data_IF_966966627589
#
_entry.id   IF_966966627589
#
_cell.length_a   1.000
_cell.length_b   1.000
_cell.length_c   1.000
_cell.angle_alpha   90.00
_cell.angle_beta   90.00
_cell.angle_gamma   90.00
#
_symmetry.space_group_name_H-M   'P 1'
#
loop_
_entity.id
_entity.type
_entity.pdbx_description
1 polymer ?
#
# COMPACT_ATOMS: atom_id res chain seq x y z
N UNK A 1 2.88 16.57 19.78
CA UNK A 1 1.87 16.18 20.72
C UNK A 1 0.89 15.17 19.70
N UNK A 2 0.58 14.12 20.18
CA UNK A 2 -0.50 13.25 19.30
C UNK A 2 -1.93 13.82 18.91
N UNK A 3 -2.38 13.49 17.73
CA UNK A 3 -3.47 14.19 16.96
C UNK A 3 -4.92 13.52 18.19
N UNK A 4 -5.71 14.88 18.49
CA UNK A 4 -6.59 14.20 19.28
C UNK A 4 -7.34 13.11 18.85
N UNK A 5 -7.40 12.90 17.76
CA UNK A 5 -8.19 11.42 17.37
C UNK A 5 -7.53 10.12 16.87
N UNK A 6 -6.40 10.18 18.10
CA UNK A 6 -5.38 8.98 17.60
C UNK A 6 -5.82 7.68 19.12
N UNK A 7 -6.88 7.15 18.17
CA UNK A 7 -7.07 5.82 19.09
C UNK A 7 -5.95 4.58 19.25
N UNK A 8 -5.58 4.44 20.69
CA UNK A 8 -4.51 3.91 21.05
C UNK A 8 -5.13 2.15 21.71
N UNK A 9 -4.88 1.23 20.62
CA UNK A 9 -5.75 0.22 20.63
C UNK A 9 -4.83 -0.80 21.20
N UNK A 10 -4.68 -1.67 22.34
CA UNK A 10 -4.23 -2.68 22.76
C UNK A 10 -2.70 -3.63 22.00
N UNK A 11 -3.31 -3.53 21.04
CA UNK A 11 -2.30 -4.50 20.28
C UNK A 11 -1.69 -3.15 19.12
N UNK A 12 -0.89 -2.75 19.69
CA UNK A 12 0.08 -2.10 18.72
C UNK A 12 0.16 -1.22 17.84
N UNK A 13 -1.24 -1.25 17.14
CA UNK A 13 -1.42 -0.42 15.85
C UNK A 13 -1.54 1.00 16.23
N UNK A 14 -0.82 2.10 16.07
CA UNK A 14 -0.97 3.31 15.80
C UNK A 14 -1.89 4.02 14.91
N UNK A 15 -2.99 3.94 14.94
CA UNK A 15 -3.78 5.32 14.13
C UNK A 15 -3.69 6.47 14.27
N UNK A 16 -2.45 6.85 13.83
CA UNK A 16 -2.83 8.93 13.59
C UNK A 16 -3.95 8.75 12.39
N UNK A 17 -4.81 10.04 12.68
CA UNK A 17 -4.81 10.51 11.26
C UNK A 17 -3.93 11.42 10.32
N UNK A 18 -3.28 10.82 9.56
CA UNK A 18 -3.01 11.44 8.55
C UNK A 18 -3.24 11.96 7.99
N UNK A 19 -3.66 13.73 8.42
CA UNK A 19 -3.99 14.40 7.16
C UNK A 19 -2.52 15.26 6.79
N UNK A 20 -2.31 14.14 5.54
CA UNK A 20 -1.03 15.08 4.73
C UNK A 20 -0.05 15.60 5.12
N UNK A 21 1.35 14.98 6.41
CA UNK A 21 1.83 15.18 6.71
C UNK A 21 1.93 16.37 8.11
N UNK A 22 1.98 16.55 9.37
CA UNK A 22 3.24 16.93 9.97
C UNK A 22 4.17 15.72 11.07
N UNK A 23 4.01 14.48 11.07
CA UNK A 23 5.25 13.24 11.29
C UNK A 23 5.96 12.84 10.53
N UNK A 24 6.77 13.22 9.38
CA UNK A 24 7.72 13.37 8.51
C UNK A 24 8.26 12.22 8.19
N UNK A 25 6.99 11.28 7.95
CA UNK A 25 7.68 10.21 7.09
C UNK A 25 6.50 9.23 6.61
N UNK A 26 6.06 10.13 5.36
CA UNK A 26 4.79 8.77 4.20
C UNK A 26 3.78 9.63 4.20
N UNK A 27 3.03 9.95 2.91
CA UNK A 27 1.86 9.76 2.72
C UNK A 27 1.20 8.21 2.60
N UNK A 28 -0.42 8.27 3.30
CA UNK A 28 -0.71 7.44 3.36
C UNK A 28 -1.59 6.71 2.23
N UNK A 29 -0.96 5.18 2.09
CA UNK A 29 -1.71 4.37 0.63
C UNK A 29 -2.77 3.73 0.91
N UNK A 30 -3.42 3.71 1.80
CA UNK A 30 -4.64 3.22 2.80
C UNK A 30 -5.32 3.99 3.57
N UNK A 31 -6.92 3.66 3.28
CA UNK A 31 -7.44 3.36 4.92
C UNK A 31 -7.40 2.02 5.65
N UNK A 32 -6.88 2.04 6.55
CA UNK A 32 -7.81 0.90 7.38
C UNK A 32 -8.63 0.88 8.23
N UNK A 33 -9.60 0.04 7.93
CA UNK A 33 -11.17 -0.26 8.74
C UNK A 33 -10.63 -1.47 9.62
N UNK A 34 -11.42 -1.44 10.90
CA UNK A 34 -11.20 -3.01 11.92
C UNK A 34 -12.35 -3.07 12.28
N UNK A 35 -12.90 -4.41 12.14
CA UNK A 35 -14.12 -4.26 12.41
C UNK A 35 -14.20 -5.97 13.07
N UNK A 36 -14.97 -5.75 14.34
CA UNK A 36 -15.11 -6.74 15.33
C UNK A 36 -16.60 -6.74 15.91
N UNK A 37 -16.93 -8.35 16.53
CA UNK A 37 -18.44 -7.64 17.32
C UNK A 37 -18.25 -6.81 18.50
N UNK A 38 -18.67 -5.49 18.04
CA UNK A 38 -18.77 -4.09 19.04
C UNK A 38 -17.55 -3.82 19.09
N UNK A 39 -16.94 -3.64 18.53
CA UNK A 39 -15.57 -2.99 18.00
C UNK A 39 -15.60 -2.45 16.72
N UNK A 40 -14.64 -0.97 16.58
CA UNK A 40 -14.56 -0.36 15.14
C UNK A 40 -13.82 0.43 15.31
N UNK A 41 -13.33 0.36 14.26
CA UNK A 41 -11.89 1.36 14.59
C UNK A 41 -11.48 1.74 12.80
N UNK A 42 -10.68 3.16 12.61
CA UNK A 42 -10.41 3.67 11.49
C UNK A 42 -9.38 4.36 11.56
N UNK A 43 -8.50 4.11 10.40
CA UNK A 43 -7.85 4.75 10.06
C UNK A 43 -6.72 5.22 9.03
N UNK A 44 -5.46 5.57 8.96
CA UNK A 44 -4.82 5.65 7.45
C UNK A 44 -3.54 5.41 7.69
N UNK A 45 -2.79 4.28 6.80
CA UNK A 45 -1.84 3.52 6.91
C UNK A 45 -1.12 4.00 5.40
N UNK A 46 0.31 3.97 5.60
CA UNK A 46 1.70 4.03 4.60
C UNK A 46 1.48 2.59 3.85
N UNK A 47 1.77 2.80 2.63
CA UNK A 47 2.45 1.69 1.74
C UNK A 47 2.97 0.67 2.41
N UNK A 48 4.44 1.20 3.46
CA UNK A 48 5.25 0.34 4.08
C UNK A 48 4.43 -0.51 5.28
N UNK A 49 3.57 0.19 5.93
CA UNK A 49 2.48 0.13 6.68
C UNK A 49 1.48 -1.56 6.38
N UNK A 50 1.26 -1.10 5.22
CA UNK A 50 0.35 -2.28 4.59
C UNK A 50 0.82 -3.30 3.90
N UNK A 51 1.94 -2.90 3.73
CA UNK A 51 3.23 -3.79 3.09
C UNK A 51 3.58 -4.88 4.18
N UNK A 52 4.00 -4.68 5.10
CA UNK A 52 3.94 -5.05 6.45
C UNK A 52 2.84 -5.92 6.87
N UNK A 53 1.37 -5.40 7.49
CA UNK A 53 0.32 -5.77 7.84
C UNK A 53 -0.07 -7.02 6.71
N UNK A 54 0.06 -7.02 5.49
CA UNK A 54 -0.48 -8.35 4.48
C UNK A 54 0.68 -9.04 4.49
N UNK A 55 2.14 -9.14 4.87
CA UNK A 55 3.39 -9.99 4.98
C UNK A 55 2.53 -10.62 5.98
N UNK A 56 2.76 -9.78 7.29
CA UNK A 56 1.75 -10.68 8.49
C UNK A 56 1.00 -11.19 8.39
N UNK A 57 0.15 -11.03 7.56
CA UNK A 57 -1.33 -11.96 7.34
C UNK A 57 -0.91 -13.36 6.93
N UNK A 58 0.16 -13.32 5.74
CA UNK A 58 0.22 -14.45 4.99
C UNK A 58 1.11 -14.99 5.89
N UNK A 59 1.83 -14.87 7.30
CA UNK A 59 2.73 -15.45 7.56
C UNK A 59 1.73 -15.93 9.00
N UNK A 60 0.81 -15.16 9.20
CA UNK A 60 -0.25 -15.82 10.26
C UNK A 60 -1.02 -16.77 9.49
N UNK A 61 -1.07 -17.27 8.31
CA UNK A 61 -2.12 -18.07 7.89
C UNK A 61 -3.43 -17.53 7.37
N UNK A 62 -3.86 -15.83 7.73
CA UNK A 62 -5.19 -15.37 7.60
C UNK A 62 -5.32 -15.58 5.89
N UNK A 63 -6.86 -15.60 5.69
CA UNK A 63 -6.96 -15.29 4.09
C UNK A 63 -6.91 -13.78 3.72
N UNK A 64 -6.24 -13.83 2.42
CA UNK A 64 -6.72 -12.35 1.80
C UNK A 64 -7.12 -12.21 0.66
N UNK A 65 -8.15 -11.44 0.88
CA UNK A 65 -9.26 -11.55 -0.60
C UNK A 65 -9.21 -10.05 -1.01
N UNK A 66 -8.14 -9.36 -2.41
CA UNK A 66 -8.21 -8.44 -3.18
C UNK A 66 -9.84 -8.45 -3.51
N UNK A 67 -10.38 -6.78 -3.98
CA UNK A 67 -11.20 -6.96 -5.02
C UNK A 67 -10.72 -6.28 -6.34
N UNK A 68 -11.67 -5.71 -7.31
CA UNK A 68 -11.49 -5.35 -8.40
C UNK A 68 -10.99 -3.78 -8.08
N UNK A 69 -11.06 -3.38 -7.06
CA UNK A 69 -10.96 -1.70 -7.05
C UNK A 69 -9.26 -1.98 -6.25
N UNK A 70 -9.07 -2.54 -5.45
CA UNK A 70 -7.39 -3.01 -4.94
C UNK A 70 -7.54 -2.60 -3.27
N UNK A 71 -8.91 -3.32 -3.20
CA UNK A 71 -9.15 -3.06 -1.39
C UNK A 71 -8.68 -4.63 -1.01
N UNK A 72 -8.16 -4.86 -0.16
CA UNK A 72 -7.77 -5.86 0.69
C UNK A 72 -8.87 -6.27 2.11
N UNK A 73 -8.80 -7.40 2.09
CA UNK A 73 -9.68 -8.10 3.01
C UNK A 73 -9.19 -9.09 3.66
N UNK A 74 -8.92 -8.69 5.04
CA UNK A 74 -8.14 -9.73 6.01
C UNK A 74 -8.81 -10.37 7.15
N UNK A 75 -9.19 -11.82 6.89
CA UNK A 75 -9.69 -12.37 8.28
C UNK A 75 -8.92 -13.79 8.77
N UNK A 76 -9.30 -14.20 9.54
CA UNK A 76 -9.06 -15.87 10.28
C UNK A 76 -9.85 -16.36 9.51
N UNK A 77 -9.37 -17.39 8.30
CA UNK A 77 -10.05 -18.49 7.53
C UNK A 77 -10.20 -19.69 8.27
N UNK A 78 -11.62 -20.15 8.25
CA UNK A 78 -12.03 -21.42 8.19
C UNK A 78 -12.88 -22.24 7.33
N UNK A 79 -12.40 -23.32 7.10
CA UNK A 79 -12.70 -23.91 5.46
C UNK A 79 -14.50 -23.64 4.84
N UNK A 80 -15.35 -23.23 5.80
CA UNK A 80 -16.79 -22.55 5.26
C UNK A 80 -16.92 -21.64 5.97
N UNK A 81 -16.47 -20.24 5.33
CA UNK A 81 -16.96 -19.19 5.91
C UNK A 81 -17.79 -18.55 5.50
N UNK A 82 -19.59 -19.00 6.20
CA UNK A 82 -20.68 -18.14 5.65
C UNK A 82 -20.87 -16.77 5.75
N UNK A 83 -21.82 -15.96 5.10
CA UNK A 83 -21.65 -14.51 5.83
C UNK A 83 -21.87 -14.04 7.11
N UNK A 84 -22.87 -15.05 8.14
CA UNK A 84 -22.92 -14.78 9.05
C UNK A 84 -21.77 -15.18 9.81
N UNK A 85 -20.62 -16.03 9.46
CA UNK A 85 -19.39 -16.39 10.26
C UNK A 85 -18.25 -15.09 10.01
N UNK A 86 -18.22 -14.52 9.07
CA UNK A 86 -17.49 -13.16 8.79
C UNK A 86 -18.12 -12.54 9.53
N UNK A 87 -19.04 -12.26 9.96
CA UNK A 87 -19.61 -11.09 10.76
C UNK A 87 -19.09 -11.17 11.96
N UNK A 88 -18.48 -12.52 12.61
CA UNK A 88 -18.50 -12.72 14.19
C UNK A 88 -16.55 -12.63 14.28
N UNK A 89 -16.15 -12.47 12.94
CA UNK A 89 -14.20 -12.42 12.83
C UNK A 89 -14.01 -10.72 12.76
N UNK A 90 -13.07 -10.85 13.81
CA UNK A 90 -12.14 -10.05 13.18
C UNK A 90 -12.24 -9.70 11.93
N UNK A 91 -12.21 -8.45 11.33
CA UNK A 91 -12.06 -8.58 9.95
C UNK A 91 -11.07 -7.04 9.76
N UNK A 92 -10.11 -7.20 8.92
CA UNK A 92 -9.36 -5.80 8.67
C UNK A 92 -9.04 -5.50 7.51
N UNK A 93 -10.02 -4.55 6.93
CA UNK A 93 -10.25 -3.99 5.11
C UNK A 93 -9.18 -2.61 5.01
N UNK A 94 -8.24 -2.91 4.22
CA UNK A 94 -7.38 -1.53 3.54
C UNK A 94 -8.04 -1.19 2.05
N UNK A 95 -8.79 -0.14 1.95
CA UNK A 95 -9.16 -0.08 0.87
C UNK A 95 -7.88 1.69 0.81
N UNK A 96 -8.02 1.62 -0.94
CA UNK A 96 -6.70 2.43 -1.28
C UNK A 96 -7.10 3.76 -1.10
N UNK A 97 -6.46 4.88 -0.87
CA UNK A 97 -6.63 6.38 -0.94
C UNK A 97 -6.89 6.50 -2.33
N UNK A 98 -5.76 5.97 -3.20
CA UNK A 98 -5.92 6.24 -4.39
C UNK A 98 -5.90 5.24 -5.56
N UNK A 99 -7.25 5.33 -6.28
CA UNK A 99 -8.07 4.43 -7.14
C UNK A 99 -6.92 4.43 -8.11
N UNK A 100 -6.06 2.77 -7.84
CA UNK A 100 -5.08 2.23 -8.58
C UNK A 100 -5.47 2.52 -10.32
N UNK A 101 -6.94 2.63 -11.07
CA UNK A 101 -7.06 2.78 -11.97
C UNK A 101 -6.87 3.99 -13.00
N UNK A 102 -6.56 5.15 -11.71
CA UNK A 102 -6.16 7.09 -12.46
C UNK A 102 -5.03 6.73 -12.34
N UNK A 103 -3.86 5.65 -13.23
CA UNK A 103 -2.52 5.73 -13.01
C UNK A 103 -2.74 6.28 -14.45
N UNK A 104 -1.88 7.31 -14.83
CA UNK A 104 -0.98 7.47 -16.29
C UNK A 104 -0.14 7.06 -16.58
N UNK A 105 -0.11 6.76 -17.97
CA UNK A 105 1.62 6.98 -18.55
C UNK A 105 3.04 7.23 -18.36
N UNK A 106 2.47 7.87 -17.77
CA UNK A 106 3.85 8.59 -17.40
C UNK A 106 3.85 8.00 -15.79
N UNK A 107 3.07 8.15 -14.97
CA UNK A 107 3.34 7.51 -13.70
C UNK A 107 3.65 5.76 -13.64
N UNK A 108 2.87 5.28 -15.12
CA UNK A 108 3.31 3.91 -15.01
C UNK A 108 4.85 3.42 -15.31
N UNK A 109 5.49 4.74 -16.42
CA UNK A 109 6.63 4.67 -16.63
C UNK A 109 7.70 4.89 -15.62
N UNK A 110 6.72 5.95 -14.75
CA UNK A 110 8.20 6.25 -13.75
C UNK A 110 8.24 5.50 -12.71
N UNK A 111 7.04 4.47 -12.46
CA UNK A 111 6.94 3.17 -11.69
C UNK A 111 7.43 1.89 -11.87
N UNK A 112 7.70 2.01 -13.07
CA UNK A 112 8.40 0.87 -14.01
C UNK A 112 10.32 0.80 -14.04
N UNK A 113 10.19 2.22 -13.94
CA UNK A 113 12.18 2.93 -13.82
C UNK A 113 12.10 2.42 -12.40
N UNK A 114 11.68 2.61 -10.97
CA UNK A 114 11.77 2.63 -9.74
C UNK A 114 12.12 0.96 -9.79
N UNK A 115 11.23 0.18 -10.47
CA UNK A 115 11.06 -1.37 -10.32
C UNK A 115 12.54 -2.42 -10.82
N UNK A 116 12.56 -0.96 -12.00
CA UNK A 116 14.15 -1.34 -12.61
C UNK A 116 15.55 -0.96 -12.25
N UNK A 117 15.28 0.21 -10.95
CA UNK A 117 16.38 0.55 -10.05
C UNK A 117 16.98 -0.81 -9.55
N UNK A 118 18.45 -1.04 -9.35
CA UNK A 118 18.99 -2.17 -8.39
C UNK A 118 18.50 -0.98 -6.74
N UNK A 119 19.23 0.16 -6.50
CA UNK A 119 18.84 0.87 -5.32
C UNK A 119 18.51 2.16 -5.57
N UNK A 120 17.13 2.03 -5.71
CA UNK A 120 16.36 3.31 -5.86
C UNK A 120 16.47 4.01 -4.42
N UNK A 121 16.36 5.39 -4.49
CA UNK A 121 16.35 6.03 -3.09
C UNK A 121 16.16 7.58 -2.83
N UNK A 122 15.89 8.14 -2.12
CA UNK A 122 15.18 9.54 -2.31
C UNK A 122 16.20 10.34 -1.73
N UNK A 123 16.68 11.16 -2.78
CA UNK A 123 17.81 11.99 -2.73
C UNK A 123 17.28 13.65 -2.34
N UNK A 124 17.40 14.10 -1.44
CA UNK A 124 16.87 15.47 -0.70
C UNK A 124 17.73 16.33 -0.18
N UNK A 125 19.36 16.44 -1.05
CA UNK A 125 20.40 17.63 -0.73
C UNK A 125 19.89 18.49 -1.58
N UNK A 126 19.09 18.29 -2.47
CA UNK A 126 18.66 19.90 -3.45
C UNK A 126 17.65 20.76 -2.47
N UNK A 127 16.94 20.57 -1.76
CA UNK A 127 15.99 20.84 -1.37
C UNK A 127 14.41 20.24 -1.34
N UNK A 128 14.46 19.37 -2.25
CA UNK A 128 13.03 18.92 -3.09
C UNK A 128 13.36 17.43 -3.44
N UNK A 129 12.76 16.19 -2.61
CA UNK A 129 12.74 15.06 -2.78
C UNK A 129 12.78 14.59 -4.20
N UNK A 130 13.99 13.68 -4.61
CA UNK A 130 14.09 13.41 -6.07
C UNK A 130 14.49 11.93 -5.31
N UNK A 131 13.37 10.72 -6.52
CA UNK A 131 14.22 9.50 -6.75
C UNK A 131 15.11 9.43 -7.34
N UNK A 132 16.28 8.72 -7.07
CA UNK A 132 17.62 8.72 -7.81
C UNK A 132 18.28 7.19 -7.69
N UNK A 133 18.50 6.70 -9.08
CA UNK A 133 19.36 5.35 -9.31
C UNK A 133 20.21 5.67 -9.81
N UNK A 134 21.57 4.43 -9.96
CA UNK A 134 22.44 3.98 -10.67
C UNK A 134 22.74 5.60 -11.88
N UNK A 135 21.86 5.14 -12.64
CA UNK A 135 21.92 5.93 -14.07
C UNK A 135 20.25 6.24 -14.53
N UNK A 136 19.71 6.50 -13.68
CA UNK A 136 17.96 7.29 -13.87
C UNK A 136 17.31 8.02 -12.60
N UNK A 137 16.52 8.64 -12.85
CA UNK A 137 16.48 9.46 -11.95
C UNK A 137 14.96 10.22 -12.69
N UNK A 138 13.68 10.57 -11.14
CA UNK A 138 12.97 10.98 -11.39
C UNK A 138 12.68 12.26 -10.39
N UNK A 139 11.74 13.61 -12.05
CA UNK A 139 12.31 14.47 -11.33
C UNK A 139 11.29 14.65 -9.70
N UNK A 140 11.18 16.14 -9.30
CA UNK A 140 10.69 16.32 -7.77
C UNK A 140 9.30 16.24 -7.76
N UNK A 141 8.91 17.01 -8.88
CA UNK A 141 7.13 17.24 -8.81
C UNK A 141 6.35 15.49 -9.32
N UNK A 142 6.92 14.50 -9.81
CA UNK A 142 6.99 13.20 -9.84
C UNK A 142 7.18 12.57 -9.14
N UNK A 143 8.29 12.08 -8.43
CA UNK A 143 8.44 11.75 -7.15
C UNK A 143 7.13 12.30 -6.00
N UNK A 144 7.06 13.51 -6.26
CA UNK A 144 5.87 13.69 -4.95
C UNK A 144 4.64 13.15 -5.29
N UNK A 145 4.03 13.40 -6.53
CA UNK A 145 2.94 12.46 -7.17
C UNK A 145 2.85 11.58 -6.78
N UNK A 146 4.22 10.31 -6.98
CA UNK A 146 4.17 9.03 -6.32
C UNK A 146 3.86 8.92 -5.34
N UNK A 147 4.55 9.95 -4.43
CA UNK A 147 4.48 9.52 -2.71
C UNK A 147 3.44 9.66 -2.50
N UNK A 148 2.42 11.16 -2.55
CA UNK A 148 1.00 11.30 -2.31
C UNK A 148 0.02 10.02 -2.55
N UNK A 149 0.64 9.69 -3.41
CA UNK A 149 -0.65 8.42 -3.82
C UNK A 149 -0.24 7.31 -2.81
N UNK A 150 0.75 7.25 -2.27
CA UNK A 150 1.28 6.00 -1.42
C UNK A 150 1.88 4.52 -2.35
N UNK A 151 1.91 4.95 -3.86
CA UNK A 151 2.81 4.20 -4.59
C UNK A 151 4.18 3.59 -4.34
N UNK A 152 4.66 4.38 -3.38
CA UNK A 152 6.20 4.16 -3.19
C UNK A 152 6.12 4.02 -1.87
N UNK A 153 7.12 3.37 -1.19
CA UNK A 153 6.94 2.90 0.29
C UNK A 153 8.40 3.47 0.38
N UNK A 154 8.69 3.96 1.58
CA UNK A 154 10.39 4.30 1.88
C UNK A 154 10.78 3.94 3.15
N UNK A 155 12.13 3.09 2.99
CA UNK A 155 12.51 2.61 3.86
C UNK A 155 13.26 3.61 5.30
N UNK A 156 12.54 4.37 6.48
CA UNK A 156 12.61 4.97 7.44
C UNK A 156 14.61 5.06 7.53
N UNK A 157 15.23 6.35 7.94
CA UNK A 157 16.66 6.29 8.41
C UNK A 157 17.53 6.18 6.97
N UNK A 158 17.33 4.73 6.09
CA UNK A 158 18.09 4.34 5.14
C UNK A 158 17.87 5.57 3.65
N UNK A 159 16.30 5.73 3.65
CA UNK A 159 15.71 6.40 2.28
C UNK A 159 15.57 5.79 1.40
N UNK A 160 16.17 4.31 1.13
CA UNK A 160 15.88 3.82 0.15
C UNK A 160 14.25 3.29 0.20
N UNK A 161 14.02 3.39 -1.28
CA UNK A 161 12.48 3.11 -2.08
C UNK A 161 12.22 1.66 -2.18
N UNK A 162 10.90 1.24 -2.70
CA UNK A 162 10.72 0.37 -2.82
C UNK A 162 8.90 1.03 -3.57
N UNK A 163 8.39 -0.03 -4.79
CA UNK A 163 6.94 0.21 -5.01
C UNK A 163 5.80 -0.45 -3.77
N UNK A 164 5.04 0.29 -3.50
CA UNK A 164 4.28 -0.07 -2.00
C UNK A 164 2.99 -1.45 -3.11
N UNK A 165 2.24 -2.07 -2.22
CA UNK A 165 1.19 -3.20 -3.05
C UNK A 165 0.18 -1.93 -3.38
N UNK A 166 -0.04 -0.80 -3.02
CA UNK A 166 -1.00 0.24 -4.14
C UNK A 166 -0.05 0.74 -5.33
N UNK A 167 0.93 0.94 -5.32
CA UNK A 167 2.05 0.99 -6.69
C UNK A 167 1.45 -0.31 -7.75
N UNK A 168 1.90 -1.19 -7.48
CA UNK A 168 2.16 -2.46 -7.69
C UNK A 168 0.72 -2.83 -8.12
N UNK A 169 -0.91 -2.65 -7.44
CA UNK A 169 -1.97 -2.84 -8.01
C UNK A 169 -2.11 -1.67 -9.47
N UNK A 170 -1.50 -0.66 -9.36
CA UNK A 170 -1.90 0.34 -10.06
C UNK A 170 -0.91 0.30 -11.42
N UNK A 171 0.29 -0.60 -10.89
CA UNK A 171 0.72 -0.78 -12.53
C UNK A 171 -0.11 -2.22 -13.20
N UNK A 172 -0.61 -3.15 -12.45
CA UNK A 172 -1.21 -4.28 -13.01
C UNK A 172 -2.74 -3.90 -13.10
N UNK A 173 -3.28 -2.37 -12.93
CA UNK A 173 -4.48 -1.52 -13.32
C UNK A 173 -4.15 -1.68 -15.11
N UNK A 174 -3.00 -1.07 -14.97
CA UNK A 174 -2.68 0.07 -16.27
C UNK A 174 -2.50 -1.06 -17.38
N UNK A 175 -1.63 -2.63 -16.91
CA UNK A 175 -1.10 -3.56 -17.75
C UNK A 175 -2.85 -4.43 -17.99
N UNK A 176 -3.79 -4.20 -17.14
CA UNK A 176 -4.97 -4.65 -17.72
C UNK A 176 -5.46 -4.09 -18.81
N UNK A 177 -5.70 -2.38 -18.84
CA UNK A 177 -6.18 -1.84 -19.54
C UNK A 177 -5.51 -1.91 -21.07
N UNK A 178 -4.53 -1.65 -20.99
CA UNK A 178 -3.84 -1.50 -22.22
C UNK A 178 -3.69 -2.81 -22.79
N UNK A 179 -3.36 -4.75 -22.04
CA UNK A 179 -3.27 -5.54 -22.66
C UNK A 179 -4.70 -6.48 -22.49
N UNK A 180 -5.74 -6.02 -22.90
CA UNK A 180 -7.04 -6.09 -22.41
C UNK A 180 -6.97 -7.31 -21.29
N UNK A 181 -6.46 -8.05 -20.28
CA UNK A 181 -6.96 -8.93 -19.08
C UNK A 181 -8.21 -9.39 -18.86
N UNK A 182 -8.43 -10.25 -18.87
CA UNK A 182 -9.58 -10.54 -18.11
C UNK A 182 -9.39 -9.91 -16.61
N UNK A 183 -10.78 -9.13 -16.05
CA UNK A 183 -10.85 -8.70 -14.49
C UNK A 183 -10.86 -9.55 -13.42
N UNK A 184 -10.93 -11.07 -13.67
CA UNK A 184 -10.67 -11.73 -12.46
C UNK A 184 -8.92 -12.40 -12.75
N UNK A 185 -8.21 -12.08 -13.56
CA UNK A 185 -6.87 -12.24 -13.29
C UNK A 185 -6.15 -10.98 -12.56
N UNK A 186 -6.64 -9.65 -12.69
CA UNK A 186 -6.55 -8.57 -11.80
C UNK A 186 -6.37 -8.73 -10.60
N UNK A 187 -7.38 -9.78 -9.86
CA UNK A 187 -7.64 -9.98 -8.49
C UNK A 187 -6.06 -10.84 -7.91
N UNK A 188 -6.02 -11.46 -9.07
CA UNK A 188 -4.75 -12.84 -9.13
C UNK A 188 -3.15 -11.87 -9.18
N UNK A 189 -3.17 -11.12 -9.66
CA UNK A 189 -2.19 -9.99 -10.13
C UNK A 189 -2.07 -9.27 -8.55
N UNK A 190 -3.18 -8.72 -8.11
CA UNK A 190 -3.21 -7.95 -6.78
C UNK A 190 -2.80 -8.79 -5.69
N UNK A 191 -3.42 -9.82 -5.71
CA UNK A 191 -2.79 -10.69 -4.95
C UNK A 191 -1.01 -11.23 -5.13
N UNK A 192 -0.64 -11.33 -5.87
CA UNK A 192 0.97 -12.00 -6.34
C UNK A 192 1.72 -9.94 -5.85
N UNK A 193 0.98 -9.55 -6.63
CA UNK A 193 1.82 -8.32 -5.62
C UNK A 193 1.65 -7.92 -4.70
N UNK A 194 0.76 -8.32 -3.65
CA UNK A 194 0.68 -7.54 -1.93
C UNK A 194 1.54 -9.14 -1.67
N UNK A 195 1.65 -10.40 -2.06
CA UNK A 195 2.56 -11.12 -1.47
C UNK A 195 4.09 -11.57 -1.39
N UNK A 196 4.32 -11.33 -3.19
CA UNK A 196 5.43 -11.34 -3.66
C UNK A 196 6.35 -10.15 -4.01
N UNK A 197 6.36 -9.16 -3.00
CA UNK A 197 7.24 -7.73 -2.90
C UNK A 197 8.64 -7.80 -2.71
N UNK A 198 9.35 -8.11 -3.82
CA UNK A 198 10.81 -8.75 -3.86
C UNK A 198 11.58 -7.45 -2.86
N UNK A 199 11.95 -7.89 -1.61
CA UNK A 199 12.78 -7.05 -0.73
C UNK A 199 13.78 -7.25 -1.87
N UNK A 200 14.71 -5.85 -2.13
CA UNK A 200 15.96 -5.75 -2.30
C UNK A 200 16.68 -6.18 -1.16
N UNK A 201 17.95 -6.95 -0.68
CA UNK A 201 18.02 -7.70 0.62
C UNK A 201 18.87 -6.24 1.01
#
# INVERSE_FOLDING_TARGET
MPHPDTRHHRNGAVQTPRQYEPSGYAYAAYKQTISMPGDYGTGYITGREADHLLRRAKGRGLVIRPDILGTFTLHKGGRETTAWALASLRTVTLTPVTNPQKITTRQYDDLMLILAMRTPRLDRSSGQPVIVGELSRIPAGATDVLRRKGWISETPHTGQLTVSSAGLMALAARDHVTAGLDPRLLKGIYLDAALNHRDVP
#
